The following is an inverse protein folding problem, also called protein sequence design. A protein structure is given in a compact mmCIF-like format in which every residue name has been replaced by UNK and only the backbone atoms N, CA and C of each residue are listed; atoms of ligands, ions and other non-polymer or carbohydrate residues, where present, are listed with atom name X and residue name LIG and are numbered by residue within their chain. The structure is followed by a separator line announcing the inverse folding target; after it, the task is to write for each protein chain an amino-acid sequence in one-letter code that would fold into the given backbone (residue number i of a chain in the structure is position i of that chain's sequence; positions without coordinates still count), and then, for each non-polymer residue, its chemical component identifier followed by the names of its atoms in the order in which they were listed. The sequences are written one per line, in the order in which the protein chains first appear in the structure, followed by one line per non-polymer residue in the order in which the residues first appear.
data_IF_461750281558
#
_entry.id   IF_461750281558
#
_cell.length_a   1.000
_cell.length_b   1.000
_cell.length_c   1.000
_cell.angle_alpha   90.00
_cell.angle_beta   90.00
_cell.angle_gamma   90.00
#
_symmetry.space_group_name_H-M   'P 1'
#
loop_
_entity.id
_entity.type
_entity.pdbx_description
1 polymer ?
#
# COMPACT_ATOMS: atom_id res chain seq x y z
N UNK A 1 30.33 -68.00 -43.88
CA UNK A 1 29.10 -67.92 -43.64
C UNK A 1 28.71 -67.35 -42.65
N UNK A 2 28.57 -66.28 -42.24
CA UNK A 2 27.90 -65.32 -41.51
C UNK A 2 27.52 -65.95 -40.08
N UNK A 3 27.75 -65.65 -38.99
CA UNK A 3 27.33 -65.89 -37.93
C UNK A 3 26.50 -64.83 -37.14
N UNK A 4 25.56 -65.65 -36.60
CA UNK A 4 24.29 -64.80 -36.22
C UNK A 4 24.20 -64.20 -35.31
N UNK A 5 23.92 -62.87 -35.18
CA UNK A 5 24.43 -61.36 -33.41
C UNK A 5 23.71 -62.43 -32.21
N UNK A 6 24.30 -62.11 -31.74
CA UNK A 6 23.53 -62.05 -30.13
C UNK A 6 22.56 -61.06 -29.84
N UNK A 7 21.45 -61.32 -28.83
CA UNK A 7 20.66 -60.69 -28.34
C UNK A 7 20.93 -60.32 -27.15
N UNK A 8 21.10 -59.11 -27.05
CA UNK A 8 21.37 -58.44 -25.23
C UNK A 8 19.86 -57.61 -24.84
N UNK A 9 19.20 -57.96 -24.33
CA UNK A 9 18.24 -57.10 -24.09
C UNK A 9 18.06 -55.96 -23.29
N UNK A 10 17.41 -55.14 -23.89
CA UNK A 10 17.35 -53.47 -23.36
C UNK A 10 17.17 -53.45 -22.16
N UNK A 11 17.72 -53.09 -20.91
CA UNK A 11 17.20 -52.70 -19.32
C UNK A 11 16.65 -51.23 -19.55
N UNK A 12 15.11 -50.80 -19.83
CA UNK A 12 15.10 -49.00 -20.28
C UNK A 12 15.07 -49.36 -18.40
N UNK A 13 15.96 -48.67 -18.07
CA UNK A 13 15.92 -47.45 -16.94
C UNK A 13 15.03 -46.36 -17.08
N UNK A 14 13.57 -46.74 -16.85
CA UNK A 14 12.68 -45.18 -16.57
C UNK A 14 13.60 -44.75 -15.01
N UNK A 15 14.15 -43.81 -15.65
CA UNK A 15 14.59 -42.66 -14.79
C UNK A 15 13.56 -41.57 -14.50
N UNK A 16 12.82 -42.08 -13.25
CA UNK A 16 11.69 -41.20 -12.89
C UNK A 16 11.99 -39.84 -11.96
N UNK A 17 11.85 -38.96 -13.50
CA UNK A 17 12.38 -37.51 -12.55
C UNK A 17 10.82 -37.28 -11.55
N UNK A 18 11.26 -37.39 -10.56
CA UNK A 18 10.44 -36.51 -8.96
C UNK A 18 10.98 -35.41 -9.17
N UNK A 19 9.52 -35.23 -10.26
CA UNK A 19 9.76 -33.42 -10.63
C UNK A 19 9.12 -32.54 -8.63
N UNK A 20 10.28 -31.99 -7.48
CA UNK A 20 9.27 -32.00 -6.60
C UNK A 20 9.06 -30.54 -6.98
N UNK A 21 7.61 -30.67 -7.08
CA UNK A 21 7.06 -29.05 -7.67
C UNK A 21 7.23 -28.41 -5.65
N UNK A 22 8.40 -27.54 -5.54
CA UNK A 22 8.16 -26.90 -4.09
C UNK A 22 6.98 -26.05 -4.71
N UNK A 23 6.10 -25.56 -4.52
CA UNK A 23 4.83 -25.14 -4.38
C UNK A 23 5.29 -23.57 -3.40
N UNK A 24 5.80 -22.66 -4.08
CA UNK A 24 5.94 -21.39 -3.01
C UNK A 24 4.29 -20.87 -2.35
N UNK A 25 3.91 -21.29 -0.76
CA UNK A 25 2.85 -20.43 -0.32
C UNK A 25 3.12 -19.25 -0.94
N UNK A 26 2.40 -18.52 -1.04
CA UNK A 26 2.57 -17.30 -1.38
C UNK A 26 1.53 -16.77 0.10
N UNK A 27 2.31 -16.24 1.15
CA UNK A 27 1.27 -16.11 1.97
C UNK A 27 1.15 -14.10 1.86
N UNK A 28 0.15 -13.42 1.86
CA UNK A 28 -0.23 -12.32 1.98
C UNK A 28 -0.29 -12.19 3.16
N UNK A 29 0.19 -10.93 4.00
CA UNK A 29 0.19 -10.71 4.79
C UNK A 29 -0.55 -8.90 4.91
N UNK A 30 -1.39 -8.68 5.59
CA UNK A 30 -2.23 -7.66 5.98
C UNK A 30 -2.08 -6.79 6.79
N UNK A 31 -1.62 -5.33 7.17
CA UNK A 31 -1.44 -4.47 8.18
C UNK A 31 -2.36 -3.37 7.82
N UNK A 32 -3.63 -3.75 8.49
CA UNK A 32 -4.68 -2.43 8.77
C UNK A 32 -3.83 -1.00 8.76
N UNK A 33 -4.03 -0.16 9.37
CA UNK A 33 -3.80 1.36 8.49
C UNK A 33 -4.63 2.00 9.36
N UNK A 34 -5.61 1.54 10.05
CA UNK A 34 -7.11 1.82 10.54
C UNK A 34 -6.46 2.42 11.84
N UNK A 35 -7.57 3.59 12.34
CA UNK A 35 -7.13 4.45 13.65
C UNK A 35 -6.89 5.61 13.38
N UNK A 36 -6.02 6.40 14.56
CA UNK A 36 -5.60 7.64 14.68
C UNK A 36 -4.89 8.16 13.21
N UNK A 37 -5.36 9.31 12.59
CA UNK A 37 -4.89 9.54 11.62
C UNK A 37 -4.46 11.18 11.66
N UNK A 38 -3.11 12.11 11.74
CA UNK A 38 -3.04 13.17 11.67
C UNK A 38 -3.83 13.90 10.73
N UNK A 39 -4.69 14.67 10.75
CA UNK A 39 -5.56 15.66 9.49
C UNK A 39 -5.36 17.05 9.63
N UNK A 40 -5.71 17.72 8.90
CA UNK A 40 -5.63 19.64 8.78
C UNK A 40 -6.21 19.45 7.22
N UNK A 41 -7.44 20.68 7.35
CA UNK A 41 -7.87 21.22 6.10
C UNK A 41 -7.11 22.37 5.65
N UNK A 42 -7.38 22.21 4.40
CA UNK A 42 -6.21 22.60 3.44
C UNK A 42 -7.55 24.18 2.43
N UNK A 43 -7.42 25.18 2.86
CA UNK A 43 -9.11 25.76 2.83
C UNK A 43 -8.68 26.45 1.30
N UNK A 44 -7.10 26.57 1.07
CA UNK A 44 -6.79 27.47 -0.25
C UNK A 44 -5.72 26.29 -1.25
N UNK A 45 -6.39 24.54 -1.32
CA UNK A 45 -4.89 24.29 -1.75
C UNK A 45 -3.87 24.29 -1.72
N UNK A 46 -3.12 24.87 -0.86
CA UNK A 46 -1.85 25.57 -0.22
C UNK A 46 -0.79 24.04 -0.02
N UNK A 47 -1.34 22.64 0.76
CA UNK A 47 -0.61 22.27 1.11
C UNK A 47 0.46 21.27 0.58
N UNK A 48 0.15 21.37 -0.87
CA UNK A 48 1.58 20.57 -1.90
C UNK A 48 2.63 21.72 -1.38
N UNK A 49 2.51 23.37 -1.72
CA UNK A 49 3.35 24.20 -2.22
C UNK A 49 3.92 24.29 -0.58
N UNK A 50 3.13 23.87 0.44
CA UNK A 50 3.82 23.87 1.98
C UNK A 50 4.54 23.11 2.34
N UNK A 51 4.38 22.04 1.72
CA UNK A 51 4.96 20.76 1.61
C UNK A 51 4.82 19.71 3.10
N UNK A 52 3.27 19.89 2.73
CA UNK A 52 2.85 18.81 3.65
C UNK A 52 2.68 17.24 3.32
N UNK A 53 3.33 16.99 1.69
CA UNK A 53 3.71 15.83 1.65
C UNK A 53 4.82 15.19 1.38
N UNK A 54 5.70 16.07 2.14
CA UNK A 54 7.60 15.75 2.84
C UNK A 54 7.04 14.49 3.92
N UNK A 55 8.33 13.89 3.84
CA UNK A 55 8.50 12.62 4.64
C UNK A 55 8.96 12.85 6.10
N UNK A 56 8.71 14.09 6.13
CA UNK A 56 9.88 15.02 7.47
C UNK A 56 8.93 16.08 8.07
N UNK A 57 7.80 16.08 7.12
CA UNK A 57 6.23 17.34 7.86
C UNK A 57 5.96 17.02 9.44
N UNK A 58 5.62 18.16 10.16
CA UNK A 58 5.63 17.95 11.38
C UNK A 58 3.96 18.09 11.61
N UNK A 59 3.30 17.15 12.46
CA UNK A 59 2.35 17.44 12.23
C UNK A 59 1.52 17.41 14.02
N UNK A 60 2.39 17.95 14.80
CA UNK A 60 2.45 18.28 16.06
C UNK A 60 0.73 18.95 16.57
N UNK A 61 0.49 20.04 15.71
CA UNK A 61 -0.11 20.96 15.69
C UNK A 61 -1.56 20.51 14.80
N UNK A 62 -1.59 19.69 14.03
CA UNK A 62 -2.48 18.72 13.41
C UNK A 62 -3.91 18.36 14.31
N UNK A 63 -4.99 18.12 13.82
CA UNK A 63 -6.07 17.47 14.38
C UNK A 63 -6.07 16.28 14.52
N UNK A 64 -6.53 15.17 15.17
CA UNK A 64 -6.34 13.52 15.32
C UNK A 64 -7.76 13.12 14.86
N UNK A 65 -7.70 12.51 13.57
CA UNK A 65 -8.87 11.79 13.03
C UNK A 65 -9.29 10.29 13.04
N UNK A 66 -10.05 9.83 13.26
CA UNK A 66 -10.05 8.08 13.17
C UNK A 66 -10.79 7.84 11.62
N UNK A 67 -9.34 6.96 11.19
CA UNK A 67 -9.88 6.25 9.85
C UNK A 67 -10.34 4.38 9.93
N UNK A 68 -11.48 4.29 9.43
CA UNK A 68 -12.26 4.99 8.43
C UNK A 68 -13.43 5.52 9.26
N UNK A 69 -13.72 6.78 8.62
CA UNK A 69 -14.62 7.77 9.36
C UNK A 69 -14.81 9.06 8.77
N UNK A 70 -15.39 9.73 8.51
CA UNK A 70 -15.89 11.30 7.68
C UNK A 70 -15.52 12.19 8.34
N UNK A 71 -14.89 13.53 7.97
CA UNK A 71 -14.54 14.64 8.57
C UNK A 71 -15.90 15.56 8.96
N UNK A 72 -16.82 15.21 8.02
CA UNK A 72 -18.30 15.89 8.08
C UNK A 72 -19.16 16.01 9.06
N UNK A 73 -18.64 14.78 10.16
CA UNK A 73 -19.43 14.06 10.79
C UNK A 73 -18.90 15.47 12.06
N UNK A 74 -17.86 15.92 12.11
CA UNK A 74 -17.22 16.13 13.06
C UNK A 74 -17.49 17.91 13.30
N UNK A 75 -18.01 18.32 14.36
CA UNK A 75 -18.74 19.83 14.45
C UNK A 75 -18.05 20.79 13.87
N UNK A 76 -16.46 20.59 14.19
CA UNK A 76 -15.55 21.67 13.67
C UNK A 76 -15.68 21.73 12.05
N UNK A 77 -15.97 20.66 11.53
CA UNK A 77 -15.72 20.36 9.77
C UNK A 77 -16.78 20.52 9.34
N UNK A 78 -17.93 20.23 10.00
CA UNK A 78 -19.05 20.35 9.27
C UNK A 78 -19.53 20.84 8.04
N UNK A 79 -19.17 22.43 7.87
CA UNK A 79 -19.31 23.06 6.68
C UNK A 79 -18.27 23.19 5.83
N UNK A 80 -17.15 22.31 6.33
CA UNK A 80 -15.89 22.81 5.82
C UNK A 80 -16.39 21.81 3.67
N UNK A 81 -15.96 22.66 2.84
CA UNK A 81 -15.94 22.19 1.79
C UNK A 81 -14.40 22.56 1.03
N UNK A 82 -13.80 21.78 1.03
CA UNK A 82 -12.28 22.03 0.04
C UNK A 82 -11.21 20.54 0.47
N UNK A 83 -10.42 21.06 0.14
CA UNK A 83 -9.02 19.97 0.28
C UNK A 83 -8.40 19.18 1.63
N UNK A 84 -8.34 18.37 2.07
CA UNK A 84 -8.00 18.19 3.32
C UNK A 84 -6.75 17.04 3.43
N UNK A 85 -5.97 17.18 4.32
CA UNK A 85 -4.48 16.18 4.94
C UNK A 85 -5.18 15.32 5.58
N UNK A 86 -4.20 14.37 5.57
CA UNK A 86 -4.78 12.89 6.60
C UNK A 86 -2.93 12.43 6.30
N UNK A 87 -2.47 12.42 7.53
CA UNK A 87 -0.98 11.86 7.49
C UNK A 87 -0.88 10.20 8.85
N UNK A 88 -0.15 9.56 8.06
CA UNK A 88 0.06 8.23 8.90
C UNK A 88 1.44 7.61 8.68
N UNK A 89 2.21 7.44 9.75
CA UNK A 89 3.35 6.85 9.70
C UNK A 89 2.74 5.34 9.79
N UNK A 90 3.22 4.19 9.75
CA UNK A 90 3.27 2.72 9.91
C UNK A 90 4.74 1.94 9.77
N UNK A 91 4.93 0.94 10.52
CA UNK A 91 6.13 0.22 10.27
C UNK A 91 5.63 -1.12 9.36
N UNK A 92 6.78 -1.58 8.39
CA UNK A 92 6.35 -3.06 8.25
C UNK A 92 8.18 -3.25 8.98
N UNK A 93 7.22 -4.87 9.54
CA UNK A 93 8.24 -5.68 10.13
C UNK A 93 8.61 -6.93 9.27
N UNK A 94 10.52 -7.32 9.43
CA UNK A 94 10.04 -8.48 8.32
C UNK A 94 9.94 -8.82 6.81
N UNK A 95 10.06 -7.84 6.45
CA UNK A 95 10.08 -7.85 4.45
C UNK A 95 12.12 -8.33 4.20
N UNK A 96 11.28 -8.86 3.24
CA UNK A 96 12.76 -9.31 2.19
C UNK A 96 12.36 -8.37 0.76
N UNK A 97 13.36 -8.71 0.09
CA UNK A 97 13.26 -8.01 -1.55
C UNK A 97 12.17 -8.47 -2.23
N UNK A 98 11.74 -9.44 -2.23
CA UNK A 98 11.39 -10.62 -2.65
C UNK A 98 9.80 -10.48 -2.50
N UNK A 99 9.17 -9.79 -1.40
CA UNK A 99 7.60 -9.55 -0.94
C UNK A 99 7.32 -8.08 -2.26
N UNK A 100 6.21 -8.30 -2.67
CA UNK A 100 5.55 -6.70 -3.25
C UNK A 100 4.57 -6.29 -1.92
N UNK A 101 4.80 -4.93 -1.91
CA UNK A 101 3.66 -4.32 -0.73
C UNK A 101 3.13 -3.58 -1.58
N UNK A 102 2.00 -3.79 -1.30
CA UNK A 102 0.72 -2.49 -1.71
C UNK A 102 0.44 -1.96 -0.48
N UNK A 103 0.06 -0.22 -0.85
CA UNK A 103 -0.66 0.00 -0.11
C UNK A 103 -2.60 -0.09 -0.76
N UNK A 104 -3.23 -0.71 -0.35
CA UNK A 104 -4.41 -0.62 -0.44
C UNK A 104 -5.81 0.51 0.34
N UNK A 105 -6.59 0.79 -0.31
CA UNK A 105 -7.35 1.89 0.13
C UNK A 105 -8.73 1.25 -0.52
N UNK A 106 -9.83 1.04 0.54
CA UNK A 106 -10.78 -0.16 0.37
C UNK A 106 -11.82 1.21 -0.18
N UNK A 107 -12.16 2.59 0.23
CA UNK A 107 -12.92 3.19 -0.18
C UNK A 107 -12.33 4.62 0.30
N UNK A 108 -12.35 5.67 -1.28
CA UNK A 108 -12.18 6.75 -0.74
C UNK A 108 -13.29 7.91 -1.63
N UNK A 109 -13.46 9.22 -0.87
CA UNK A 109 -14.23 10.27 -1.52
C UNK A 109 -13.75 11.70 -1.63
N UNK A 110 -13.88 12.02 -2.27
CA UNK A 110 -14.17 11.81 -4.40
C UNK A 110 -12.81 11.89 -4.41
N UNK A 111 -11.99 13.04 -4.73
CA UNK A 111 -10.74 12.78 -5.77
C UNK A 111 -9.57 12.85 -4.35
N UNK A 112 -8.61 12.09 -5.00
CA UNK A 112 -7.15 11.68 -4.15
C UNK A 112 -5.72 11.86 -4.75
N UNK A 113 -5.57 12.48 -3.78
CA UNK A 113 -3.27 11.72 -4.52
C UNK A 113 -2.81 11.20 -2.96
N UNK A 114 -2.36 10.45 -3.66
CA UNK A 114 -1.60 9.73 -2.54
C UNK A 114 0.19 9.67 -2.68
N UNK A 115 0.85 10.09 -1.77
CA UNK A 115 2.28 10.24 -1.44
C UNK A 115 2.62 8.77 -0.25
N UNK A 116 4.01 8.57 -0.99
CA UNK A 116 4.64 7.99 0.13
C UNK A 116 6.17 8.13 0.43
N UNK A 117 6.82 8.63 1.22
CA UNK A 117 7.72 9.50 1.79
C UNK A 117 8.49 10.61 0.69
N UNK A 118 7.23 11.28 0.46
CA UNK A 118 7.36 12.29 -0.73
C UNK A 118 7.15 12.37 -1.87
N UNK A 119 6.90 11.15 -2.19
CA UNK A 119 6.74 10.35 -3.69
C UNK A 119 5.34 10.41 -3.92
N UNK A 120 4.58 11.14 -5.18
CA UNK A 120 3.59 10.97 -4.92
C UNK A 120 3.20 8.96 -5.68
N UNK A 121 2.21 8.79 -5.63
CA UNK A 121 2.25 7.24 -5.80
C UNK A 121 1.06 7.65 -7.38
N UNK A 122 0.28 8.46 -7.13
CA UNK A 122 -0.90 9.04 -8.52
C UNK A 122 -1.95 9.42 -7.61
N UNK A 123 -2.82 9.36 -8.17
CA UNK A 123 -4.47 10.25 -8.00
C UNK A 123 -5.65 9.20 -8.60
N UNK A 124 -6.37 9.40 -7.88
CA UNK A 124 -8.01 8.59 -8.07
C UNK A 124 -9.40 9.79 -7.58
N UNK A 125 -9.84 9.93 -9.21
CA UNK A 125 -11.01 10.77 -9.18
C UNK A 125 -12.21 9.55 -8.96
N UNK A 126 -11.94 8.54 -9.12
CA UNK A 126 -13.33 7.60 -8.67
C UNK A 126 -13.54 7.31 -7.26
N UNK A 127 -14.23 8.16 -6.84
CA UNK A 127 -14.88 7.91 -5.40
C UNK A 127 -15.72 6.46 -5.50
N UNK A 128 -15.79 5.95 -4.22
CA UNK A 128 -16.10 4.74 -3.70
C UNK A 128 -15.90 3.42 -4.06
N UNK A 129 -14.64 3.35 -4.96
CA UNK A 129 -14.53 1.92 -5.35
C UNK A 129 -12.92 1.90 -5.12
N UNK A 130 -12.35 0.50 -4.29
CA UNK A 130 -11.18 -0.06 -3.54
C UNK A 130 -10.41 0.58 -4.85
N UNK A 131 -8.90 1.28 -4.41
CA UNK A 131 -7.57 1.34 -5.49
C UNK A 131 -6.45 0.77 -4.40
N UNK A 132 -5.09 0.38 -5.27
CA UNK A 132 -4.11 0.39 -4.95
C UNK A 132 -2.85 1.26 -5.23
N UNK A 133 -1.51 1.28 -4.76
CA UNK A 133 -0.45 1.32 -5.33
C UNK A 133 0.50 0.50 -4.77
N UNK A 134 1.43 -0.45 -5.71
CA UNK A 134 2.83 -0.59 -5.19
C UNK A 134 4.04 0.12 -4.92
N UNK A 135 4.02 -0.23 -3.52
CA UNK A 135 4.93 0.95 -3.05
C UNK A 135 6.33 -0.06 -2.73
N UNK A 136 6.72 -0.81 -2.89
CA UNK A 136 8.40 -1.99 -2.88
C UNK A 136 9.05 -0.83 -2.61
N UNK A 137 8.95 -0.30 -4.50
CA UNK A 137 10.51 0.57 -4.18
C UNK A 137 10.58 1.70 -3.89
N UNK A 138 9.81 2.20 -2.69
CA UNK A 138 9.94 3.13 -1.51
C UNK A 138 9.80 2.72 0.16
N UNK A 139 10.34 1.33 0.00
CA UNK A 139 10.08 0.65 1.45
C UNK A 139 12.17 -0.05 1.25
N UNK A 140 12.66 0.52 2.36
CA UNK A 140 13.91 -0.40 2.59
C UNK A 140 14.02 -1.91 3.17
N UNK A 141 14.34 -3.05 2.08
CA UNK A 141 14.63 -4.25 2.80
C UNK A 141 15.65 -4.09 3.91
N UNK A 142 15.63 -4.99 5.17
CA UNK A 142 16.77 -5.41 6.30
C UNK A 142 16.87 -4.36 6.94
N UNK A 143 16.20 -3.49 7.26
CA UNK A 143 16.10 -2.44 8.21
C UNK A 143 15.17 -2.57 9.12
N UNK A 144 14.72 -2.30 10.24
CA UNK A 144 13.29 -1.82 10.73
C UNK A 144 13.10 -0.78 9.73
N UNK A 145 12.44 -0.05 8.90
CA UNK A 145 12.04 0.97 7.86
C UNK A 145 11.66 1.59 8.95
N UNK A 146 12.27 3.31 9.60
CA UNK A 146 11.38 4.14 10.34
C UNK A 146 10.25 4.24 10.14
N UNK A 147 9.54 4.19 10.09
CA UNK A 147 7.94 4.55 9.51
C UNK A 147 7.27 4.78 8.56
N UNK A 148 7.51 4.71 7.58
CA UNK A 148 6.76 5.17 6.24
C UNK A 148 5.88 6.21 6.77
N UNK A 149 6.08 7.13 5.86
CA UNK A 149 5.48 8.61 6.18
C UNK A 149 4.22 8.35 5.08
N UNK A 150 3.11 8.19 5.13
CA UNK A 150 1.94 8.57 3.68
C UNK A 150 1.26 9.44 4.12
N UNK A 151 1.55 10.71 3.58
CA UNK A 151 0.87 12.01 3.42
C UNK A 151 -0.55 11.66 2.40
N UNK A 152 -1.59 11.54 2.42
CA UNK A 152 -2.66 11.83 1.61
C UNK A 152 -3.71 13.27 1.24
N UNK A 153 -3.40 13.41 0.32
CA UNK A 153 -4.38 14.91 0.00
C UNK A 153 -5.88 14.16 -0.42
N UNK A 154 -6.95 14.89 0.10
CA UNK A 154 -8.51 14.58 -0.44
C UNK A 154 -9.22 15.34 -0.85
N UNK A 155 -9.82 15.59 -2.08
CA UNK A 155 -10.64 16.72 -2.89
C UNK A 155 -11.85 16.71 -2.14
N UNK A 156 -12.71 18.04 -1.99
CA UNK A 156 -14.46 18.13 -1.82
C UNK A 156 -14.92 16.82 -1.09
N UNK A 157 -14.89 16.54 0.05
CA UNK A 157 -16.02 15.79 1.17
C UNK A 157 -15.40 14.58 1.50
N UNK A 158 -15.80 14.39 2.81
CA UNK A 158 -16.25 13.00 3.47
C UNK A 158 -16.03 11.39 2.78
N UNK A 159 -15.13 10.97 3.56
CA UNK A 159 -14.41 9.57 3.29
C UNK A 159 -15.52 8.40 3.91
N UNK A 160 -16.17 7.97 3.14
CA UNK A 160 -16.58 6.56 3.16
C UNK A 160 -15.36 5.46 3.36
N UNK A 161 -14.89 5.48 4.59
CA UNK A 161 -14.28 4.19 4.49
C UNK A 161 -12.93 3.95 4.11
N UNK A 162 -11.81 4.59 4.28
CA UNK A 162 -10.76 4.65 4.19
C UNK A 162 -10.15 3.16 5.42
N UNK A 163 -10.48 2.16 4.79
CA UNK A 163 -10.09 0.61 5.25
C UNK A 163 -8.71 0.79 4.29
N UNK A 164 -7.35 1.04 5.09
CA UNK A 164 -6.45 0.83 4.45
C UNK A 164 -5.29 -0.43 4.99
N UNK A 165 -5.22 -1.01 4.24
CA UNK A 165 -4.26 -2.16 4.47
C UNK A 165 -3.12 -2.15 3.60
#
# INVERSE_FOLDING_TARGET
MQTPLKKVPICLWVLGAFVFNTGYSQTTQKISLDGAWAFKIDPYSEGENLGWSKADLNTSTWDSLQVPGNWDLINEYAEYAGDAWYTRTFTIDNYTDLQQIRIVFQSVYHDSKIWVNGNLLGENHLGFLPFHFDISRYIKAGKKTESPYLPTMFSNGAQRGIGAE
#
